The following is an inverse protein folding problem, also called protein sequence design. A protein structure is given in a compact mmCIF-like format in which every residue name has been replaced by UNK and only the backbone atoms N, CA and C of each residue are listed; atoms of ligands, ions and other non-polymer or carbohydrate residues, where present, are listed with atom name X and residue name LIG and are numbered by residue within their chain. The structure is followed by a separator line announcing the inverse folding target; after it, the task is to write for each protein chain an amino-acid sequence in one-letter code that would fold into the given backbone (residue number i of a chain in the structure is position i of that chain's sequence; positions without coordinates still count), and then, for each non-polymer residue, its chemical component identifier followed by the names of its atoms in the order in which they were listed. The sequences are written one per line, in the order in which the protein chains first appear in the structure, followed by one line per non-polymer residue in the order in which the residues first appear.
data_IF_591068578272
#
_entry.id   IF_591068578272
#
_cell.length_a   1.000
_cell.length_b   1.000
_cell.length_c   1.000
_cell.angle_alpha   90.00
_cell.angle_beta   90.00
_cell.angle_gamma   90.00
#
_symmetry.space_group_name_H-M   'P 1'
#
loop_
_entity.id
_entity.type
_entity.pdbx_description
1 polymer ?
#
# COMPACT_ATOMS: atom_id res chain seq x y z
N UNK A 1 -8.33 -8.90 -5.02
CA UNK A 1 -7.18 -7.71 -4.65
C UNK A 1 -6.56 -7.23 -4.95
N UNK A 2 -5.80 -7.12 -5.73
CA UNK A 2 -4.85 -6.23 -6.31
C UNK A 2 -5.97 -4.73 -7.28
N UNK A 3 -6.91 -5.61 -7.81
CA UNK A 3 -7.99 -4.66 -8.74
C UNK A 3 -8.89 -3.92 -7.46
N UNK A 4 -9.02 -4.16 -6.28
CA UNK A 4 -9.28 -3.48 -5.12
C UNK A 4 -8.77 -2.23 -5.05
N UNK A 5 -7.47 -2.98 -4.91
CA UNK A 5 -6.35 -1.41 -3.94
C UNK A 5 -5.90 -0.64 -5.22
N UNK A 6 -6.52 -0.86 -6.46
CA UNK A 6 -6.04 -0.11 -7.60
C UNK A 6 -7.13 1.20 -7.75
N UNK A 7 -8.19 0.87 -6.99
CA UNK A 7 -9.47 1.64 -6.73
C UNK A 7 -8.93 3.10 -5.87
N UNK A 8 -7.87 2.63 -4.84
CA UNK A 8 -7.58 3.86 -4.05
C UNK A 8 -6.09 4.55 -4.44
N UNK A 9 -5.65 4.25 -5.67
CA UNK A 9 -4.97 4.71 -6.88
C UNK A 9 -5.15 5.64 -7.46
N UNK A 10 -6.62 5.00 -8.03
CA UNK A 10 -7.36 5.63 -9.46
C UNK A 10 -8.16 6.27 -8.86
N UNK A 11 -8.31 6.97 -7.54
CA UNK A 11 -8.86 8.62 -7.15
C UNK A 11 -10.49 7.84 -6.48
N UNK A 12 -10.59 6.53 -6.51
CA UNK A 12 -11.75 5.91 -5.97
C UNK A 12 -12.68 5.26 -7.18
N UNK A 13 -12.02 5.10 -8.27
CA UNK A 13 -12.53 4.65 -9.61
C UNK A 13 -11.88 3.36 -9.57
N UNK A 14 -12.95 2.33 -9.19
CA UNK A 14 -12.61 0.85 -9.69
C UNK A 14 -12.36 0.58 -11.27
N UNK A 15 -11.63 -0.39 -11.76
CA UNK A 15 -11.37 -0.29 -12.90
C UNK A 15 -11.23 -2.49 -12.94
N UNK A 16 -12.34 -2.77 -13.64
CA UNK A 16 -11.95 -4.56 -14.07
C UNK A 16 -10.65 -4.91 -14.81
N UNK A 17 -9.87 -5.46 -14.08
CA UNK A 17 -8.83 -5.92 -14.75
C UNK A 17 -8.72 -6.93 -15.93
N UNK A 18 -8.43 -6.51 -16.63
CA UNK A 18 -8.29 -7.62 -17.61
C UNK A 18 -6.52 -7.40 -18.57
N UNK A 19 -6.78 -8.73 -19.07
CA UNK A 19 -4.93 -9.31 -19.62
C UNK A 19 -4.83 -9.40 -21.29
N UNK A 20 -6.41 -9.48 -21.66
CA UNK A 20 -6.53 -10.28 -23.62
C UNK A 20 -6.40 -8.13 -23.60
N UNK A 21 -5.78 -7.71 -24.80
CA UNK A 21 -5.64 -6.57 -25.08
C UNK A 21 -6.38 -6.61 -26.35
N UNK A 22 -6.08 -7.29 -27.39
CA UNK A 22 -6.28 -7.10 -28.64
C UNK A 22 -5.94 -8.97 -29.23
N UNK A 23 -7.28 -9.35 -29.76
CA UNK A 23 -7.55 -9.87 -30.91
C UNK A 23 -7.56 -10.00 -31.87
N UNK A 24 -6.35 -10.19 -33.04
CA UNK A 24 -6.39 -9.61 -34.69
C UNK A 24 -6.97 -11.59 -35.07
N UNK A 25 -7.23 -11.18 -36.84
CA UNK A 25 -7.13 -12.62 -37.38
C UNK A 25 -5.53 -12.28 -37.99
N UNK A 26 -5.29 -13.79 -39.17
CA UNK A 26 -4.22 -13.69 -40.16
C UNK A 26 -4.13 -12.24 -40.82
N UNK A 27 -4.84 -11.79 -41.04
CA UNK A 27 -4.96 -10.32 -42.01
C UNK A 27 -4.96 -9.19 -41.26
N UNK A 28 -5.11 -8.68 -40.05
CA UNK A 28 -4.55 -7.85 -39.58
C UNK A 28 -6.11 -7.49 -39.06
N UNK A 29 -6.98 -8.22 -39.41
CA UNK A 29 -8.58 -7.80 -38.76
C UNK A 29 -9.01 -7.74 -37.07
N UNK A 30 -9.10 -6.59 -36.56
CA UNK A 30 -9.43 -6.63 -34.85
C UNK A 30 -10.61 -7.70 -34.62
N UNK A 31 -10.11 -8.63 -34.03
CA UNK A 31 -11.42 -9.66 -33.33
C UNK A 31 -12.19 -9.09 -32.02
N UNK A 32 -11.44 -8.67 -31.21
CA UNK A 32 -11.41 -8.33 -29.93
C UNK A 32 -10.76 -6.96 -29.52
N UNK A 33 -10.89 -6.26 -28.55
CA UNK A 33 -10.47 -5.22 -28.55
C UNK A 33 -11.10 -4.61 -26.75
N UNK A 34 -10.86 -4.85 -25.92
CA UNK A 34 -11.79 -4.98 -24.46
C UNK A 34 -11.90 -3.61 -24.13
N UNK A 35 -13.19 -2.84 -24.36
CA UNK A 35 -13.45 -1.95 -23.62
C UNK A 35 -13.41 -1.88 -22.15
N UNK A 36 -12.77 -0.77 -21.37
CA UNK A 36 -12.22 -1.09 -20.34
C UNK A 36 -13.98 -0.67 -18.94
N UNK A 37 -14.18 -1.90 -18.24
CA UNK A 37 -15.61 -1.54 -17.23
C UNK A 37 -14.82 -1.11 -16.20
N UNK A 38 -15.31 0.68 -16.11
CA UNK A 38 -15.26 1.47 -14.55
C UNK A 38 -16.35 1.18 -13.55
N UNK A 39 -15.93 1.61 -12.76
CA UNK A 39 -16.84 1.66 -11.31
C UNK A 39 -16.84 2.85 -10.61
N UNK A 40 -17.37 4.51 -10.50
CA UNK A 40 -17.11 4.92 -9.20
C UNK A 40 -17.12 4.41 -7.46
N UNK A 41 -16.31 4.00 -7.04
CA UNK A 41 -16.51 2.84 -5.93
C UNK A 41 -16.44 3.72 -4.52
N UNK A 42 -15.55 4.69 -4.46
CA UNK A 42 -14.98 5.32 -3.68
C UNK A 42 -15.22 7.19 -4.21
N UNK A 43 -15.55 8.16 -3.41
CA UNK A 43 -14.78 9.47 -3.61
C UNK A 43 -13.53 10.10 -3.98
N UNK A 44 -13.13 10.58 -4.16
CA UNK A 44 -11.59 11.39 -3.98
C UNK A 44 -11.10 11.03 -3.16
N UNK A 45 -11.84 11.97 -1.86
CA UNK A 45 -10.84 12.29 -0.81
C UNK A 45 -11.17 11.04 -0.03
N UNK A 46 -12.11 10.09 0.01
CA UNK A 46 -11.80 8.41 0.71
C UNK A 46 -10.80 8.15 -0.11
N UNK A 47 -10.78 7.56 -0.81
CA UNK A 47 -9.39 7.52 -1.47
C UNK A 47 -8.35 7.60 -1.53
N UNK A 48 -7.95 9.03 -1.26
CA UNK A 48 -6.52 9.60 -0.81
C UNK A 48 -6.18 9.21 0.79
N UNK A 49 -7.51 9.14 1.45
CA UNK A 49 -7.43 8.89 2.98
C UNK A 49 -7.02 7.56 3.36
N UNK A 50 -7.71 6.85 2.47
CA UNK A 50 -7.59 5.52 2.36
C UNK A 50 -5.99 4.73 2.30
N UNK A 51 -5.01 5.77 0.69
CA UNK A 51 -3.86 5.55 1.03
C UNK A 51 -3.06 6.16 1.29
N UNK A 52 -2.94 7.38 1.93
CA UNK A 52 -2.63 8.42 3.60
C UNK A 52 -2.39 6.91 4.58
N UNK A 53 -3.51 6.48 5.08
CA UNK A 53 -3.68 5.47 6.34
C UNK A 53 -2.80 4.17 5.66
N UNK A 54 -2.45 3.59 4.60
CA UNK A 54 -1.49 2.73 4.22
C UNK A 54 -0.29 2.67 4.04
N UNK A 55 0.28 4.34 4.05
CA UNK A 55 1.31 4.78 3.82
C UNK A 55 1.94 4.78 5.46
N UNK A 56 0.66 4.48 6.42
CA UNK A 56 1.27 4.40 8.22
C UNK A 56 2.01 2.74 8.24
N UNK A 57 1.80 2.38 7.50
CA UNK A 57 2.27 0.87 7.24
C UNK A 57 3.44 0.24 6.86
N UNK A 58 4.14 1.65 6.26
CA UNK A 58 5.43 1.60 5.72
C UNK A 58 6.55 2.49 6.16
N UNK A 59 5.72 3.66 7.23
CA UNK A 59 6.47 5.10 7.31
C UNK A 59 6.55 5.19 8.57
N UNK A 60 5.37 4.68 9.24
CA UNK A 60 5.24 4.93 11.19
C UNK A 60 5.69 4.16 11.83
N UNK A 61 6.60 4.55 13.11
CA UNK A 61 6.83 3.66 14.13
C UNK A 61 5.70 2.49 14.59
N UNK A 62 6.21 1.16 14.20
CA UNK A 62 5.04 0.01 14.58
C UNK A 62 4.25 -0.10 13.60
N UNK A 63 4.89 0.29 12.32
CA UNK A 63 4.32 -0.28 10.83
C UNK A 63 4.63 -1.80 10.61
N UNK A 64 4.33 -2.43 10.23
CA UNK A 64 4.43 -3.80 9.78
C UNK A 64 5.00 -4.00 8.22
N UNK A 65 4.95 -2.63 7.88
CA UNK A 65 5.58 -3.50 6.71
C UNK A 65 7.13 -2.43 6.36
N UNK A 66 7.57 -1.81 7.28
CA UNK A 66 9.02 -1.30 7.76
C UNK A 66 10.23 -1.83 7.39
N UNK A 67 10.31 -3.04 7.17
CA UNK A 67 10.90 -3.98 6.49
C UNK A 67 11.39 -3.57 5.26
N UNK A 68 10.81 -3.01 4.27
CA UNK A 68 11.29 -2.53 3.04
C UNK A 68 12.21 -2.17 2.63
N UNK A 69 13.50 -2.35 2.09
CA UNK A 69 14.24 -1.39 1.86
C UNK A 69 14.22 0.08 1.63
N UNK A 70 15.63 0.49 1.80
CA UNK A 70 15.33 2.14 1.53
C UNK A 70 15.67 2.67 0.29
N UNK A 71 16.27 1.67 -0.32
CA UNK A 71 16.64 1.51 -2.17
C UNK A 71 14.92 1.91 -2.33
N UNK A 72 14.02 0.60 -1.85
CA UNK A 72 13.29 0.74 -2.95
C UNK A 72 12.25 2.02 -2.42
N UNK A 73 11.89 2.64 -0.95
CA UNK A 73 11.54 3.78 -1.05
C UNK A 73 12.09 4.96 -1.09
N UNK A 74 13.36 5.66 -2.14
CA UNK A 74 13.78 5.80 -2.29
C UNK A 74 13.17 6.90 -3.75
N UNK A 75 12.80 8.18 -3.41
CA UNK A 75 11.68 9.05 -4.20
C UNK A 75 10.31 8.12 -4.65
N UNK A 76 9.78 7.43 -3.56
CA UNK A 76 8.71 6.70 -3.78
C UNK A 76 8.03 6.29 -3.02
N UNK A 77 6.36 7.32 -2.61
CA UNK A 77 5.87 6.88 -1.59
C UNK A 77 4.91 5.46 -1.78
N UNK A 78 4.76 4.65 -0.83
CA UNK A 78 4.24 3.24 -1.23
C UNK A 78 3.72 3.55 0.11
N UNK A 79 2.03 2.83 0.14
CA UNK A 79 1.07 2.38 0.94
C UNK A 79 1.00 0.55 0.89
N UNK A 80 0.88 0.54 2.20
CA UNK A 80 0.73 -1.33 2.09
C UNK A 80 0.17 -1.68 3.46
N UNK A 81 -0.64 -2.96 3.06
CA UNK A 81 -1.05 -4.01 4.16
C UNK A 81 -0.13 -5.13 4.44
N UNK A 82 0.10 -5.75 5.24
CA UNK A 82 0.06 -6.67 5.59
C UNK A 82 -0.84 -8.31 6.10
N UNK A 83 -0.90 -9.23 5.77
CA UNK A 83 -1.94 -10.00 5.73
C UNK A 83 -1.18 -11.11 6.76
N UNK A 84 -2.08 -11.84 7.84
CA UNK A 84 -1.15 -12.66 8.00
C UNK A 84 -2.52 -13.67 8.76
N UNK A 85 -2.36 -15.31 8.25
CA UNK A 85 -3.94 -15.69 8.63
C UNK A 85 -3.67 -16.48 9.52
N UNK A 86 -4.68 -17.12 10.37
CA UNK A 86 -4.38 -17.87 11.96
C UNK A 86 -3.84 -19.37 11.65
N UNK A 87 -3.18 -19.67 12.85
CA UNK A 87 -2.12 -20.62 12.93
C UNK A 87 -1.00 -20.31 11.73
N UNK A 88 -0.72 -19.41 11.27
CA UNK A 88 0.19 -19.06 9.88
C UNK A 88 -0.18 -19.86 8.65
N UNK A 89 -1.04 -19.85 8.49
CA UNK A 89 -1.10 -20.91 7.37
C UNK A 89 -1.16 -19.61 5.80
N UNK A 90 -1.41 -18.55 6.16
CA UNK A 90 -0.88 -17.49 4.79
C UNK A 90 -0.26 -16.32 5.31
N UNK A 91 0.48 -15.73 4.78
CA UNK A 91 1.28 -14.32 4.74
C UNK A 91 0.84 -13.98 3.45
N UNK A 92 0.27 -12.65 3.47
CA UNK A 92 -0.25 -11.58 2.32
C UNK A 92 0.62 -10.59 2.17
N UNK A 93 0.61 -10.08 1.35
CA UNK A 93 1.28 -8.88 1.36
C UNK A 93 0.24 -7.53 0.20
N UNK A 94 0.11 -6.91 0.25
CA UNK A 94 -0.56 -5.75 -0.80
C UNK A 94 0.13 -4.19 -0.47
N UNK A 95 0.74 -4.51 -1.80
CA UNK A 95 1.44 -2.88 -1.57
C UNK A 95 0.96 -1.91 -2.67
N UNK A 96 0.82 -0.56 -2.56
CA UNK A 96 0.27 0.56 -3.79
C UNK A 96 1.10 1.62 -3.97
N UNK A 97 1.55 1.72 -4.78
CA UNK A 97 2.51 2.92 -5.36
C UNK A 97 1.54 3.93 -6.31
N UNK A 98 2.12 5.04 -7.08
CA UNK A 98 1.41 5.88 -7.78
C UNK A 98 0.66 5.16 -9.19
N UNK A 99 1.97 4.24 -9.35
CA UNK A 99 1.93 3.89 -10.88
C UNK A 99 1.25 2.39 -10.81
N UNK A 100 1.99 2.11 -10.01
CA UNK A 100 1.59 0.18 -9.99
C UNK A 100 0.81 -0.08 -9.01
N UNK A 101 0.11 -1.12 -8.65
CA UNK A 101 -0.41 -2.05 -7.52
C UNK A 101 0.02 -3.76 -7.90
N UNK A 102 0.60 -4.23 -6.65
CA UNK A 102 1.18 -5.15 -6.57
C UNK A 102 0.42 -5.49 -5.30
N UNK A 103 0.36 -7.86 -5.73
CA UNK A 103 0.14 -8.42 -4.31
C UNK A 103 1.08 -9.78 -4.20
N UNK A 104 1.18 -10.58 -3.25
CA UNK A 104 2.22 -11.12 -3.21
C UNK A 104 1.10 -11.91 -1.96
N UNK A 105 1.21 -13.51 -2.05
CA UNK A 105 0.72 -14.72 -1.32
C UNK A 105 2.20 -15.48 -1.23
N UNK A 106 2.28 -16.15 -0.10
CA UNK A 106 2.62 -17.54 0.50
C UNK A 106 2.03 -18.37 1.35
N UNK A 107 1.25 -19.65 0.99
CA UNK A 107 0.88 -20.53 1.44
C UNK A 107 0.78 -21.79 0.99
N UNK A 108 0.11 -22.81 1.29
CA UNK A 108 0.19 -23.73 0.56
C UNK A 108 -1.23 -24.40 0.30
N UNK A 109 -1.48 -25.01 -0.82
CA UNK A 109 -2.35 -25.47 -1.43
C UNK A 109 -3.72 -26.30 -0.77
N UNK A 110 -2.97 -26.85 0.52
CA UNK A 110 -3.78 -27.49 1.32
C UNK A 110 -3.39 -26.70 2.72
N UNK A 111 -4.91 -26.52 3.12
CA UNK A 111 -4.82 -25.30 4.76
C UNK A 111 -4.33 -26.16 5.44
N UNK A 112 -3.67 -27.51 5.74
CA UNK A 112 -3.01 -28.20 7.01
C UNK A 112 -1.97 -27.65 6.76
N UNK A 113 -1.20 -27.32 5.67
CA UNK A 113 -0.02 -26.88 5.27
C UNK A 113 0.09 -25.34 5.62
N UNK A 114 1.16 -25.07 7.03
CA UNK A 114 1.43 -24.13 7.61
C UNK A 114 2.75 -23.91 8.14
N UNK A 115 3.33 -22.78 8.18
CA UNK A 115 4.57 -22.45 8.97
C UNK A 115 4.33 -22.87 10.48
N UNK A 116 5.83 -23.75 10.84
CA UNK A 116 6.40 -24.05 12.08
C UNK A 116 5.33 -22.87 13.45
N UNK A 117 6.13 -21.81 13.48
CA UNK A 117 5.95 -20.61 14.16
C UNK A 117 5.07 -19.38 13.48
N UNK A 118 4.49 -18.63 14.17
CA UNK A 118 3.83 -17.80 14.09
C UNK A 118 4.68 -16.73 12.92
N UNK A 119 5.57 -16.30 13.98
CA UNK A 119 6.33 -14.82 13.34
C UNK A 119 7.18 -15.71 11.85
N UNK A 120 7.40 -16.49 11.46
CA UNK A 120 7.85 -17.06 10.02
C UNK A 120 6.53 -17.18 9.29
N UNK A 121 5.60 -17.78 9.48
CA UNK A 121 4.47 -17.10 8.71
C UNK A 121 4.02 -16.01 7.99
N UNK A 122 4.74 -14.53 8.90
CA UNK A 122 3.62 -13.17 8.60
C UNK A 122 3.94 -13.05 7.52
N UNK A 123 2.86 -12.02 6.84
CA UNK A 123 3.01 -11.41 5.44
C UNK A 123 4.17 -10.45 5.15
N UNK A 124 5.28 -10.03 6.36
CA UNK A 124 6.16 -9.16 6.31
C UNK A 124 7.57 -10.26 6.39
N UNK A 125 7.25 -11.32 6.54
CA UNK A 125 8.91 -12.19 6.46
C UNK A 125 8.53 -13.31 5.23
N UNK A 126 7.34 -13.67 5.06
CA UNK A 126 7.29 -14.37 3.65
C UNK A 126 6.54 -13.30 2.30
N UNK A 127 5.70 -12.80 2.16
CA UNK A 127 5.05 -11.95 0.92
C UNK A 127 5.74 -10.71 0.95
N UNK A 128 5.85 -10.17 1.75
CA UNK A 128 6.46 -8.89 1.56
C UNK A 128 8.23 -8.41 0.58
N UNK A 129 9.05 -9.87 1.11
CA UNK A 129 10.23 -9.58 0.23
C UNK A 129 9.86 -10.20 -1.61
N UNK A 130 8.66 -10.99 -1.46
CA UNK A 130 8.38 -11.39 -2.77
C UNK A 130 8.04 -10.30 -3.71
N UNK A 131 7.30 -8.96 -3.01
CA UNK A 131 6.55 -7.83 -3.66
C UNK A 131 7.61 -7.07 -4.02
N UNK A 132 8.47 -6.87 -2.93
CA UNK A 132 9.64 -6.02 -2.89
C UNK A 132 10.49 -6.35 -4.36
N UNK A 133 11.21 -7.87 -4.45
CA UNK A 133 11.96 -8.15 -5.32
C UNK A 133 11.18 -7.58 -6.56
N UNK A 134 10.36 -7.68 -6.82
CA UNK A 134 9.38 -7.75 -8.11
C UNK A 134 9.29 -6.22 -8.00
N UNK A 135 9.21 -5.34 -7.26
CA UNK A 135 9.01 -4.00 -7.55
C UNK A 135 10.48 -3.63 -8.09
N UNK A 136 11.64 -4.08 -7.09
CA UNK A 136 12.76 -3.48 -7.70
C UNK A 136 13.21 -3.52 -9.20
N UNK A 137 12.78 -5.02 -9.67
CA UNK A 137 12.89 -5.12 -11.29
C UNK A 137 11.91 -4.50 -12.02
N UNK A 138 10.69 -4.35 -11.51
CA UNK A 138 9.69 -3.56 -11.98
C UNK A 138 10.53 -1.93 -12.80
N UNK A 139 10.64 -1.71 -11.21
CA UNK A 139 10.98 -0.09 -11.25
C UNK A 139 12.96 -0.07 -12.17
N UNK A 140 13.49 -1.13 -12.11
CA UNK A 140 14.69 -1.12 -12.94
C UNK A 140 14.96 -1.79 -14.41
N UNK A 141 13.25 -1.86 -14.90
CA UNK A 141 13.44 -1.96 -16.06
C UNK A 141 12.70 -0.92 -16.79
N UNK A 142 13.57 -0.50 -18.00
CA UNK A 142 13.42 1.08 -18.51
C UNK A 142 12.13 1.06 -19.99
N UNK A 143 11.79 -0.61 -19.85
CA UNK A 143 10.80 -0.69 -20.87
C UNK A 143 9.30 -0.82 -20.07
N UNK A 144 9.33 -0.71 -18.81
CA UNK A 144 7.97 0.17 -18.03
C UNK A 144 8.13 1.47 -17.63
N UNK A 145 7.60 1.90 -18.72
CA UNK A 145 7.22 3.61 -18.37
C UNK A 145 6.18 3.89 -17.20
N UNK A 146 7.14 3.76 -15.97
CA UNK A 146 6.78 3.29 -14.32
C UNK A 146 8.04 4.40 -13.94
N UNK A 147 7.08 5.43 -12.80
CA UNK A 147 7.90 6.45 -12.36
C UNK A 147 7.90 6.45 -10.81
N UNK A 148 9.13 6.35 -10.22
CA UNK A 148 9.46 6.25 -9.04
C UNK A 148 8.81 7.90 -8.61
N UNK A 149 7.94 8.23 -7.77
CA UNK A 149 6.96 9.34 -7.04
C UNK A 149 5.66 9.12 -6.08
N UNK A 150 5.25 10.18 -6.28
CA UNK A 150 4.44 10.63 -4.63
C UNK A 150 3.00 10.23 -5.12
N UNK A 151 1.89 10.05 -4.39
CA UNK A 151 0.28 10.14 -4.46
C UNK A 151 -0.08 11.28 -4.86
N UNK A 152 -1.10 11.65 -5.68
CA UNK A 152 -1.13 12.93 -6.00
C UNK A 152 -2.09 13.33 -5.11
N UNK A 153 -2.04 14.30 -4.38
CA UNK A 153 -3.30 14.84 -3.28
C UNK A 153 -4.35 15.58 -4.04
N UNK A 154 -5.75 15.34 -3.60
CA UNK A 154 -6.84 15.73 -4.14
C UNK A 154 -6.67 17.52 -4.78
N UNK A 155 -7.72 17.71 -5.38
CA UNK A 155 -7.49 19.55 -5.89
C UNK A 155 -7.85 20.38 -5.02
N UNK A 156 -9.20 19.41 -3.93
CA UNK A 156 -10.23 20.25 -3.03
C UNK A 156 -9.57 19.89 -2.02
N UNK A 157 -9.65 20.66 -0.26
CA UNK A 157 -9.30 20.61 0.85
C UNK A 157 -9.61 19.29 1.57
N UNK A 158 -9.10 18.60 1.88
CA UNK A 158 -9.47 17.34 2.81
C UNK A 158 -10.52 17.80 3.86
N UNK A 159 -11.29 17.34 4.32
CA UNK A 159 -12.72 17.82 5.29
C UNK A 159 -12.34 17.28 6.55
N UNK A 160 -11.40 16.68 6.86
CA UNK A 160 -10.69 16.11 8.20
C UNK A 160 -8.67 16.49 7.55
N UNK A 161 -8.48 16.59 9.44
CA UNK A 161 -6.81 17.17 9.74
C UNK A 161 -6.24 15.82 9.65
N UNK A 162 -5.56 16.09 8.92
CA UNK A 162 -4.66 14.47 8.96
C UNK A 162 -3.07 14.63 9.42
N UNK A 163 -2.30 15.65 9.62
CA UNK A 163 -1.35 16.01 10.42
C UNK A 163 -1.47 16.11 11.85
N UNK A 164 -0.67 14.91 12.14
CA UNK A 164 -0.89 14.90 13.50
C UNK A 164 -0.48 16.47 14.24
N UNK A 165 0.85 16.72 13.89
CA UNK A 165 0.80 18.04 14.82
C UNK A 165 -0.34 19.23 14.87
N UNK A 166 -0.89 19.38 13.51
CA UNK A 166 -1.65 20.94 13.31
C UNK A 166 -3.06 19.98 14.03
N UNK A 167 -3.30 18.86 14.04
CA UNK A 167 -4.82 18.24 15.03
C UNK A 167 -4.38 18.78 16.21
N UNK A 168 -2.75 18.11 16.76
CA UNK A 168 -2.84 18.48 18.33
C UNK A 168 -2.53 19.53 18.48
N UNK A 169 -2.33 20.42 18.10
CA UNK A 169 -2.52 22.17 17.76
C UNK A 169 -4.25 22.55 18.28
N UNK A 170 -4.62 22.33 17.58
CA UNK A 170 -6.26 22.45 17.34
C UNK A 170 -6.96 21.88 18.16
N UNK A 171 -6.86 20.98 18.80
CA UNK A 171 -7.68 20.19 19.57
C UNK A 171 -6.81 19.99 21.34
N UNK A 172 -6.02 20.00 21.40
CA UNK A 172 -5.09 19.73 22.50
C UNK A 172 -4.11 20.87 22.81
N UNK A 173 -4.09 21.77 21.99
CA UNK A 173 -3.41 23.15 22.26
C UNK A 173 -2.08 23.18 22.75
N UNK A 174 -1.01 24.01 23.45
CA UNK A 174 -0.07 23.91 24.00
C UNK A 174 -0.24 23.01 25.35
N UNK A 175 -0.69 21.90 25.27
CA UNK A 175 -1.00 21.66 26.88
C UNK A 175 -0.05 19.95 26.73
N UNK A 176 0.66 19.96 28.04
CA UNK A 176 1.19 18.47 28.22
C UNK A 176 0.45 17.43 28.67
N UNK A 177 -0.95 17.50 28.38
CA UNK A 177 -2.20 16.57 28.99
C UNK A 177 -2.07 15.41 28.57
N UNK A 178 -1.41 14.27 28.71
CA UNK A 178 -1.43 12.85 28.12
C UNK A 178 -3.17 12.30 27.39
N UNK A 179 -3.54 12.27 26.46
CA UNK A 179 -4.82 11.89 25.54
C UNK A 179 -4.97 10.69 26.68
N UNK A 180 -6.77 10.61 27.10
CA UNK A 180 -7.39 9.19 27.68
C UNK A 180 -6.77 8.31 27.59
N UNK A 181 -6.74 7.76 26.65
CA UNK A 181 -6.11 6.90 26.26
C UNK A 181 -4.63 6.34 26.56
N UNK A 182 -4.19 7.10 27.81
CA UNK A 182 -2.99 6.59 29.15
C UNK A 182 -2.07 6.53 28.09
N UNK A 183 -1.72 6.50 26.88
CA UNK A 183 -0.04 6.51 26.27
C UNK A 183 0.60 7.92 26.77
N UNK A 184 1.53 7.36 27.61
CA UNK A 184 2.39 8.67 27.87
C UNK A 184 3.11 9.51 26.74
N UNK A 185 3.25 10.44 25.88
CA UNK A 185 3.76 10.93 24.98
C UNK A 185 5.14 11.36 25.53
N UNK A 186 5.57 11.28 26.76
CA UNK A 186 6.29 11.97 27.30
C UNK A 186 7.94 11.10 27.06
N UNK A 187 8.26 10.60 25.97
CA UNK A 187 9.32 10.65 25.63
C UNK A 187 9.81 10.88 24.02
N UNK A 188 10.23 12.29 23.88
CA UNK A 188 10.60 12.97 22.86
C UNK A 188 11.41 12.34 22.32
N UNK A 189 11.26 11.81 21.69
CA UNK A 189 12.18 11.03 20.13
C UNK A 189 13.62 11.71 19.60
N UNK A 190 14.19 11.36 20.50
CA UNK A 190 15.83 11.80 20.53
C UNK A 190 16.24 11.47 19.09
N UNK A 191 16.10 12.68 18.12
CA UNK A 191 16.86 12.58 17.01
C UNK A 191 18.26 11.88 17.33
N UNK A 192 18.87 11.85 18.34
CA UNK A 192 20.41 11.24 18.16
C UNK A 192 20.55 9.97 18.76
N UNK A 193 19.07 9.10 18.97
CA UNK A 193 18.96 8.09 19.12
C UNK A 193 18.53 6.99 17.46
N UNK A 194 18.96 8.06 16.49
CA UNK A 194 18.08 7.46 14.98
C UNK A 194 19.15 7.29 14.03
N UNK A 195 20.29 7.54 14.33
CA UNK A 195 21.82 7.48 13.86
C UNK A 195 22.85 6.66 14.35
#
# INVERSE_FOLDING_TARGET
MVGAYSTFVNKGVYTQPYYITRIEDKNGNVLYEPQPKTVEALNEETAYLMLHMLKGGTELGGGTALGLSRDLRHNLEIGAKTGTSQNASDGWFMGVTPELVAGAWVGGDNRAIRFRYWLSGQGARTAMPIWEDFMLKAYADPDLDIKRTTFETPKEPLSIEINCMRYNQLYYGNTTEPDTTGINTQRPINTDEIF
#
